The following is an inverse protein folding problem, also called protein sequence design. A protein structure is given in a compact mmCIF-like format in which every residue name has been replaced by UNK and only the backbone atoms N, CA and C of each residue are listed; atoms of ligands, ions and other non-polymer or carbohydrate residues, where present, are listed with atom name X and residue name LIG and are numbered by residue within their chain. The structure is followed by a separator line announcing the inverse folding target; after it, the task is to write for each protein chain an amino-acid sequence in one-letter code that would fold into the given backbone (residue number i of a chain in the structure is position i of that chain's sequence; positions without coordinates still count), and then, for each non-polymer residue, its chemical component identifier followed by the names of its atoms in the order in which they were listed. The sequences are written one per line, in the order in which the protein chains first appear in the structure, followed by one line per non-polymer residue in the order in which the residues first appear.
data_IF_616694979637
#
_entry.id   IF_616694979637
#
_cell.length_a   1.000
_cell.length_b   1.000
_cell.length_c   1.000
_cell.angle_alpha   90.00
_cell.angle_beta   90.00
_cell.angle_gamma   90.00
#
_symmetry.space_group_name_H-M   'P 1'
#
loop_
_entity.id
_entity.type
_entity.pdbx_description
1 polymer ?
#
# COMPACT_ATOMS: atom_id res chain seq x y z
N UNK A 1 6.75 -6.45 14.32
CA UNK A 1 6.08 -5.68 12.97
C UNK A 1 5.70 -3.84 13.42
N UNK A 2 6.33 -2.91 13.30
CA UNK A 2 5.30 -1.68 13.65
C UNK A 2 4.25 -1.38 12.76
N UNK A 3 2.99 -0.96 14.06
CA UNK A 3 1.37 -1.21 13.01
C UNK A 3 1.21 0.05 12.69
N UNK A 4 0.12 0.24 11.68
CA UNK A 4 -0.67 1.67 11.71
C UNK A 4 -1.56 1.97 11.04
N UNK A 5 -2.38 2.48 10.93
CA UNK A 5 -3.25 2.77 9.84
C UNK A 5 -3.87 4.01 8.97
N UNK A 6 -4.44 3.36 7.91
CA UNK A 6 -4.43 4.35 6.82
C UNK A 6 -5.86 5.19 7.39
N UNK A 7 -5.58 6.59 7.31
CA UNK A 7 -6.29 7.32 7.79
C UNK A 7 -7.48 7.82 6.78
N UNK A 8 -7.47 7.47 5.50
CA UNK A 8 -8.56 7.70 4.38
C UNK A 8 -9.21 6.03 4.23
N UNK A 9 -8.84 5.49 4.09
CA UNK A 9 -9.23 3.74 4.22
C UNK A 9 -10.04 4.19 5.20
N UNK A 10 -9.61 4.21 6.90
CA UNK A 10 -10.66 4.41 7.74
C UNK A 10 -11.57 5.43 8.09
N UNK A 11 -11.57 6.33 6.82
CA UNK A 11 -12.14 7.50 7.05
C UNK A 11 -12.14 8.31 8.24
N UNK A 12 -10.91 8.48 8.50
CA UNK A 12 -10.41 9.38 9.45
C UNK A 12 -9.85 10.42 9.43
N UNK A 13 -10.36 11.49 8.68
CA UNK A 13 -10.09 12.47 7.78
C UNK A 13 -9.08 14.00 8.46
N UNK A 14 -10.18 13.89 9.84
CA UNK A 14 -8.60 14.59 10.36
C UNK A 14 -7.25 14.28 10.90
N UNK A 15 -6.56 15.04 10.31
CA UNK A 15 -4.73 14.27 10.57
C UNK A 15 -4.80 14.58 12.08
N UNK A 16 -5.25 14.94 13.24
CA UNK A 16 -5.13 14.93 14.20
C UNK A 16 -5.69 14.04 15.27
N UNK A 17 -6.85 13.79 14.65
CA UNK A 17 -7.68 12.74 15.03
C UNK A 17 -7.04 11.73 14.95
N UNK A 18 -6.50 11.24 13.47
CA UNK A 18 -5.97 9.82 13.23
C UNK A 18 -4.38 9.86 14.08
N UNK A 19 -3.77 10.75 14.53
CA UNK A 19 -2.96 10.81 15.56
C UNK A 19 -2.98 10.31 17.10
N UNK A 20 -4.60 10.93 17.15
CA UNK A 20 -4.64 10.69 18.87
C UNK A 20 -5.55 9.29 18.55
N UNK A 21 -6.11 8.80 17.51
CA UNK A 21 -6.43 6.93 17.16
C UNK A 21 -5.28 6.55 17.38
N UNK A 22 -3.62 6.50 16.42
CA UNK A 22 -2.63 6.46 16.77
C UNK A 22 -2.22 5.84 17.96
N UNK A 23 -2.34 7.04 19.05
CA UNK A 23 -1.65 6.92 19.77
C UNK A 23 -2.43 6.36 21.16
N UNK A 24 -3.71 6.32 21.48
CA UNK A 24 -4.29 5.66 22.17
C UNK A 24 -4.64 4.13 21.92
N UNK A 25 -4.32 3.48 20.52
CA UNK A 25 -4.04 2.01 20.07
C UNK A 25 -2.70 1.80 20.17
N UNK A 26 -1.75 2.57 20.53
CA UNK A 26 -0.12 2.29 20.90
C UNK A 26 0.21 1.59 18.93
N UNK A 27 -0.31 2.69 17.85
CA UNK A 27 0.10 2.12 16.80
C UNK A 27 1.16 3.22 16.75
N UNK A 28 1.95 2.91 15.80
CA UNK A 28 3.59 3.60 15.67
C UNK A 28 3.15 4.46 14.09
N UNK A 29 2.76 4.38 13.71
CA UNK A 29 2.65 5.47 12.48
C UNK A 29 0.83 5.17 11.63
N UNK A 30 0.99 6.34 11.11
CA UNK A 30 -0.51 6.97 10.42
C UNK A 30 0.35 6.86 8.66
N UNK A 31 -0.73 6.02 7.46
CA UNK A 31 -0.72 6.50 6.72
C UNK A 31 -1.57 7.51 5.98
N UNK A 32 -1.21 8.75 5.42
CA UNK A 32 -1.85 9.52 4.31
C UNK A 32 -2.01 9.14 2.98
N UNK A 33 -2.52 9.45 2.44
CA UNK A 33 -3.16 9.21 0.88
C UNK A 33 -2.96 10.91 -0.27
N UNK A 34 -2.01 10.54 -1.17
CA UNK A 34 -1.86 11.82 -1.85
C UNK A 34 -3.61 11.93 -2.55
N UNK A 35 -4.18 11.18 -2.89
CA UNK A 35 -5.23 11.32 -3.55
C UNK A 35 -6.24 12.45 -2.71
N UNK A 36 -6.45 12.57 -1.47
CA UNK A 36 -7.06 12.87 -1.13
C UNK A 36 -6.46 14.77 -0.56
N UNK A 37 -5.26 14.82 -0.60
CA UNK A 37 -4.16 16.00 -0.53
C UNK A 37 -4.42 17.26 -1.29
N UNK A 38 -5.13 16.79 -2.57
CA UNK A 38 -5.39 17.90 -3.76
C UNK A 38 -6.95 18.46 -3.60
N UNK A 39 -7.94 17.32 -3.24
CA UNK A 39 -9.25 17.30 -2.56
C UNK A 39 -9.06 18.24 -2.07
N UNK A 40 -8.56 18.19 -0.80
CA UNK A 40 -8.75 18.77 1.18
C UNK A 40 -7.11 19.00 1.40
N UNK A 41 -6.26 19.82 0.94
CA UNK A 41 -5.06 20.43 1.40
C UNK A 41 -4.95 20.63 2.78
N UNK A 42 -5.58 21.12 3.33
CA UNK A 42 -6.07 21.20 4.72
C UNK A 42 -5.90 19.86 5.92
N UNK A 43 -6.14 18.95 5.64
CA UNK A 43 -6.00 17.58 5.81
C UNK A 43 -4.59 17.02 5.85
N UNK A 44 -3.96 17.62 4.93
CA UNK A 44 -2.40 17.46 4.68
C UNK A 44 -1.58 18.48 4.94
N UNK A 45 -1.60 19.24 5.56
CA UNK A 45 -0.53 20.64 6.02
C UNK A 45 1.05 20.07 6.64
N UNK A 46 1.95 19.90 5.82
CA UNK A 46 3.02 19.52 6.31
C UNK A 46 3.50 19.86 7.44
N UNK A 47 3.32 20.94 7.89
CA UNK A 47 3.48 21.94 9.11
C UNK A 47 3.08 21.14 10.28
N UNK A 48 1.68 21.15 10.47
CA UNK A 48 0.81 20.35 11.67
C UNK A 48 1.56 18.75 11.39
N UNK A 49 1.53 18.01 10.16
CA UNK A 49 2.33 16.87 10.55
C UNK A 49 3.17 16.61 11.16
N UNK A 50 4.19 17.38 10.62
CA UNK A 50 5.42 17.47 11.47
C UNK A 50 5.75 17.73 13.20
N UNK A 51 4.66 18.88 13.38
CA UNK A 51 4.05 19.18 14.71
C UNK A 51 3.51 18.02 15.32
N UNK A 52 2.98 17.12 14.82
CA UNK A 52 2.17 15.94 15.60
C UNK A 52 3.37 14.63 15.60
N UNK A 53 3.68 14.51 14.43
CA UNK A 53 4.99 13.76 14.75
C UNK A 53 5.92 13.85 15.50
N UNK A 54 6.43 14.90 16.03
CA UNK A 54 7.57 15.59 16.93
C UNK A 54 6.92 15.35 18.14
N UNK A 55 5.31 15.90 18.46
CA UNK A 55 4.71 15.65 19.71
C UNK A 55 4.70 14.22 20.17
N UNK A 56 3.98 13.38 19.89
CA UNK A 56 3.71 11.97 19.49
C UNK A 56 4.84 10.68 19.62
N UNK A 57 5.63 11.11 18.51
CA UNK A 57 6.49 9.72 17.90
C UNK A 57 6.33 8.86 16.89
N UNK A 58 4.88 9.26 16.65
CA UNK A 58 4.21 8.13 15.78
C UNK A 58 4.63 9.60 14.10
N UNK A 59 5.30 8.15 13.37
CA UNK A 59 5.31 7.89 12.00
C UNK A 59 4.54 8.19 11.30
N UNK A 60 4.73 8.56 9.88
CA UNK A 60 4.39 8.91 8.59
C UNK A 60 4.39 7.51 7.46
N UNK A 61 3.78 7.00 7.18
CA UNK A 61 4.22 6.72 5.69
C UNK A 61 2.79 6.76 4.55
N UNK A 62 3.22 6.89 3.32
CA UNK A 62 2.50 7.79 2.16
C UNK A 62 2.01 7.26 1.18
N UNK A 63 0.47 6.67 1.18
CA UNK A 63 0.21 5.97 -0.40
C UNK A 63 -0.09 7.37 -1.38
N UNK A 64 0.80 6.74 -2.28
CA UNK A 64 1.42 7.51 -3.64
C UNK A 64 -0.23 7.58 -4.43
N UNK A 65 -0.45 8.80 -5.21
CA UNK A 65 -2.12 9.06 -5.88
C UNK A 65 -1.99 8.24 -6.58
N UNK A 66 -3.34 7.25 -6.73
CA UNK A 66 -3.66 5.83 -7.63
C UNK A 66 -5.00 6.11 -8.68
N UNK A 67 -5.67 7.17 -7.80
CA UNK A 67 -7.03 7.28 -8.37
C UNK A 67 -7.09 7.97 -9.84
N UNK A 68 -7.49 7.47 -10.80
CA UNK A 68 -7.33 8.00 -12.22
C UNK A 68 -5.99 8.01 -12.81
N UNK A 69 -4.82 7.42 -12.57
CA UNK A 69 -3.64 7.34 -12.83
C UNK A 69 -3.20 5.97 -13.33
N UNK A 70 -2.51 5.99 -14.36
CA UNK A 70 -1.82 5.58 -14.91
C UNK A 70 -0.21 4.78 -15.65
N UNK A 71 0.30 5.04 -14.33
CA UNK A 71 1.86 5.14 -15.03
C UNK A 71 2.30 4.00 -16.21
N UNK A 72 1.74 3.00 -16.46
CA UNK A 72 1.36 2.74 -17.90
C UNK A 72 0.46 2.74 -19.10
N UNK A 73 0.53 3.76 -19.09
CA UNK A 73 -0.52 4.66 -19.77
C UNK A 73 0.41 4.53 -21.49
N UNK A 74 -0.51 4.17 -22.28
CA UNK A 74 0.24 4.38 -23.56
C UNK A 74 -0.23 5.68 -24.02
N UNK A 75 -1.46 6.55 -23.75
CA UNK A 75 -1.21 7.96 -24.04
C UNK A 75 0.01 8.96 -23.32
N UNK A 76 0.50 9.66 -23.96
CA UNK A 76 1.44 10.04 -23.17
C UNK A 76 1.30 11.61 -22.03
N UNK A 77 0.31 12.33 -22.25
CA UNK A 77 -0.16 13.10 -21.53
C UNK A 77 -0.44 12.46 -20.75
N UNK A 78 -1.21 11.50 -20.47
CA UNK A 78 -1.98 10.70 -19.06
C UNK A 78 -0.73 10.13 -17.94
N UNK A 79 0.24 9.16 -18.96
CA UNK A 79 1.64 9.07 -18.17
C UNK A 79 2.37 10.11 -17.64
N UNK A 80 2.62 11.38 -18.33
CA UNK A 80 3.11 12.49 -17.76
C UNK A 80 2.56 13.08 -16.70
N UNK A 81 1.21 13.24 -16.50
CA UNK A 81 0.24 13.55 -15.59
C UNK A 81 0.64 12.90 -14.05
N UNK A 82 0.76 11.05 -14.43
CA UNK A 82 0.81 10.15 -13.48
C UNK A 82 1.96 10.13 -12.36
N UNK A 83 3.17 10.50 -13.82
CA UNK A 83 4.69 10.33 -13.31
C UNK A 83 4.52 12.14 -12.35
N UNK A 84 4.02 13.18 -13.03
CA UNK A 84 3.87 13.74 -12.37
C UNK A 84 3.51 14.40 -10.90
N UNK A 85 2.16 13.58 -10.68
CA UNK A 85 1.59 13.22 -9.39
C UNK A 85 2.45 12.58 -8.53
N UNK A 86 3.12 11.57 -8.82
CA UNK A 86 3.96 10.69 -8.42
C UNK A 86 5.03 11.15 -7.49
N UNK A 87 5.76 11.69 -8.32
CA UNK A 87 6.50 13.07 -8.09
C UNK A 87 6.61 13.88 -6.80
N UNK A 88 5.50 14.64 -6.97
CA UNK A 88 4.60 15.83 -6.25
C UNK A 88 4.31 14.78 -5.00
N UNK A 89 3.58 13.53 -5.17
CA UNK A 89 3.38 12.72 -3.82
C UNK A 89 5.02 12.39 -3.00
N UNK A 90 6.09 12.34 -3.58
CA UNK A 90 7.28 11.71 -3.07
C UNK A 90 7.82 12.87 -2.50
N UNK A 91 7.55 14.14 -3.00
CA UNK A 91 8.10 15.19 -2.26
C UNK A 91 7.53 15.92 -1.02
N UNK A 92 5.86 15.29 -1.05
CA UNK A 92 5.33 15.34 -0.14
C UNK A 92 5.61 14.37 1.13
N UNK A 93 5.68 13.56 0.93
CA UNK A 93 6.07 12.33 1.60
C UNK A 93 7.32 12.48 2.24
N UNK A 94 8.73 13.19 1.47
CA UNK A 94 9.99 13.70 1.74
C UNK A 94 9.83 14.89 2.83
N UNK A 95 8.81 15.77 2.63
CA UNK A 95 8.60 17.11 3.06
C UNK A 95 7.81 16.97 4.98
N UNK A 96 7.39 15.19 4.82
CA UNK A 96 6.77 14.84 6.16
C UNK A 96 7.39 13.92 6.78
N UNK A 97 9.00 13.15 6.03
CA UNK A 97 9.77 12.47 6.58
C UNK A 97 9.06 10.66 6.80
N UNK A 98 7.92 10.63 5.45
CA UNK A 98 7.84 9.51 5.68
C UNK A 98 8.66 8.35 5.12
N UNK A 99 8.27 7.13 6.04
CA UNK A 99 8.96 6.03 5.89
C UNK A 99 9.02 5.54 4.86
N UNK A 100 8.07 5.50 3.91
CA UNK A 100 8.02 4.87 2.72
C UNK A 100 6.95 5.57 2.04
N UNK A 101 6.82 5.67 0.32
CA UNK A 101 5.49 5.49 -0.06
C UNK A 101 4.91 4.66 -1.19
N UNK A 102 3.71 3.91 -1.24
CA UNK A 102 3.34 3.09 -1.78
C UNK A 102 2.62 3.29 -2.73
N UNK A 103 3.18 2.78 -3.93
CA UNK A 103 3.12 3.05 -5.46
C UNK A 103 2.02 2.17 -5.89
N UNK A 104 1.16 2.20 -6.77
CA UNK A 104 0.57 1.44 -7.58
C UNK A 104 1.36 1.34 -9.56
N UNK A 105 1.18 0.04 -9.13
CA UNK A 105 1.74 -0.09 -10.86
C UNK A 105 1.05 0.38 -12.34
N UNK A 106 0.08 -0.09 -12.47
CA UNK A 106 -0.88 0.37 -13.38
C UNK A 106 -1.43 -0.87 -14.41
N UNK A 107 -2.31 -0.28 -14.89
CA UNK A 107 -3.57 -0.60 -15.85
C UNK A 107 -3.14 -1.06 -17.12
N UNK A 108 -3.58 -1.95 -17.45
CA UNK A 108 -3.49 -2.56 -19.24
C UNK A 108 -4.69 -2.80 -19.86
N UNK A 109 -5.89 -1.84 -20.65
CA UNK A 109 -6.92 -2.50 -20.80
C UNK A 109 -7.07 -2.75 -22.67
N UNK A 110 -5.99 -3.33 -23.00
CA UNK A 110 -5.55 -3.80 -23.82
C UNK A 110 -4.70 -5.00 -24.39
N UNK A 111 -6.14 -6.10 -24.38
CA UNK A 111 -5.29 -7.21 -24.30
C UNK A 111 -5.22 -8.34 -25.68
N UNK A 112 -3.75 -7.54 -25.76
CA UNK A 112 -3.12 -8.17 -27.02
C UNK A 112 -1.88 -8.02 -26.74
N UNK A 113 -0.85 -8.95 -26.99
CA UNK A 113 0.91 -9.10 -26.90
C UNK A 113 1.71 -8.08 -27.15
N UNK A 114 0.93 -7.68 -28.29
CA UNK A 114 1.92 -6.56 -29.13
C UNK A 114 1.91 -4.86 -27.83
N UNK A 115 0.56 -5.13 -27.23
CA UNK A 115 0.07 -4.01 -26.62
C UNK A 115 0.52 -4.07 -24.46
N UNK A 116 0.40 -4.97 -24.56
CA UNK A 116 1.57 -5.44 -23.53
C UNK A 116 2.94 -5.10 -23.58
N UNK A 117 3.41 -5.48 -24.61
CA UNK A 117 4.87 -4.83 -24.84
C UNK A 117 5.02 -3.41 -24.63
N UNK A 118 4.28 -2.82 -25.39
CA UNK A 118 3.83 -0.88 -24.94
C UNK A 118 4.19 -0.99 -24.21
N UNK A 119 2.81 -1.49 -23.29
CA UNK A 119 2.59 -1.24 -21.48
C UNK A 119 3.81 -1.19 -20.43
N UNK A 120 4.71 -2.04 -21.00
CA UNK A 120 5.55 -2.38 -20.04
C UNK A 120 6.63 -1.52 -20.18
N UNK A 121 6.86 -1.29 -21.60
CA UNK A 121 8.01 -0.33 -21.96
C UNK A 121 7.43 1.12 -21.34
N UNK A 122 6.25 1.44 -21.16
CA UNK A 122 5.92 2.71 -21.18
C UNK A 122 5.92 2.52 -19.25
N UNK A 123 5.73 1.83 -18.59
CA UNK A 123 5.98 1.72 -17.24
C UNK A 123 6.67 1.76 -16.97
N UNK A 124 7.78 1.04 -17.17
CA UNK A 124 9.54 1.24 -17.30
C UNK A 124 10.12 2.50 -17.46
N UNK A 125 9.57 3.04 -18.29
CA UNK A 125 10.04 4.50 -18.91
C UNK A 125 9.47 5.41 -17.35
N UNK A 126 8.40 5.18 -16.95
CA UNK A 126 7.78 6.35 -15.71
C UNK A 126 8.52 5.80 -14.32
N UNK A 127 8.94 4.37 -14.15
CA UNK A 127 9.46 4.14 -13.50
C UNK A 127 10.72 4.10 -13.21
N UNK A 128 11.54 4.60 -14.33
CA UNK A 128 13.05 5.22 -14.43
C UNK A 128 13.05 6.23 -13.97
N UNK A 129 12.11 7.13 -13.57
CA UNK A 129 12.00 9.19 -13.61
C UNK A 129 11.85 8.93 -12.36
N UNK A 130 11.52 7.90 -11.28
CA UNK A 130 10.92 7.57 -9.77
C UNK A 130 11.97 7.84 -8.97
N UNK A 131 13.41 6.23 -9.69
CA UNK A 131 14.04 6.17 -8.72
C UNK A 131 15.38 7.38 -8.19
N UNK A 132 15.41 8.43 -8.45
CA UNK A 132 15.77 9.21 -7.45
C UNK A 132 15.57 9.56 -6.35
N UNK A 133 14.20 9.10 -5.71
CA UNK A 133 13.35 10.00 -4.90
C UNK A 133 14.29 9.24 -3.46
N UNK A 134 14.26 10.60 -2.71
CA UNK A 134 14.73 10.36 -0.85
C UNK A 134 14.34 9.06 -0.35
N UNK A 135 13.32 8.98 -0.66
CA UNK A 135 11.93 8.44 -0.09
C UNK A 135 12.04 6.73 -0.15
N UNK A 136 12.00 5.68 0.04
CA UNK A 136 11.82 4.31 -0.29
C UNK A 136 10.45 4.31 -1.18
N UNK A 137 10.21 4.08 -2.49
CA UNK A 137 8.97 3.67 -2.85
C UNK A 137 8.92 1.95 -2.97
N UNK A 138 7.84 1.73 -2.49
CA UNK A 138 7.30 -0.08 -2.15
C UNK A 138 5.77 -0.01 -3.17
N UNK A 139 6.38 -0.54 -4.10
CA UNK A 139 5.27 -1.44 -5.22
C UNK A 139 4.54 -2.12 -4.58
N UNK A 140 2.87 -2.32 -4.69
CA UNK A 140 2.24 -2.80 -4.72
C UNK A 140 2.10 -4.19 -5.18
N UNK A 141 1.70 -4.89 -4.72
CA UNK A 141 0.59 -6.06 -5.34
C UNK A 141 -0.88 -6.10 -5.43
N UNK A 142 -1.46 -5.91 -6.83
CA UNK A 142 -2.85 -5.47 -7.15
C UNK A 142 -3.30 -6.80 -7.21
N UNK A 143 -3.79 -7.48 -8.55
CA UNK A 143 -4.38 -8.29 -9.04
C UNK A 143 -5.52 -8.30 -8.48
N UNK A 144 -6.70 -7.25 -8.77
CA UNK A 144 -7.97 -7.13 -8.45
C UNK A 144 -8.19 -7.36 -9.54
N UNK A 145 -8.14 -6.70 -10.65
CA UNK A 145 -8.81 -7.24 -11.91
C UNK A 145 -8.33 -7.64 -13.54
N UNK A 146 -8.57 -7.88 -13.87
CA UNK A 146 -7.88 -8.57 -15.66
C UNK A 146 -7.25 -6.90 -16.59
N UNK A 147 -7.20 -6.11 -15.68
CA UNK A 147 -6.59 -4.92 -16.19
C UNK A 147 -5.16 -4.49 -15.45
N UNK A 148 -5.25 -5.42 -14.04
CA UNK A 148 -3.81 -4.93 -13.83
C UNK A 148 -3.07 -5.49 -14.74
N UNK A 149 -1.72 -4.39 -14.78
CA UNK A 149 -0.78 -4.68 -15.84
C UNK A 149 0.34 -6.19 -15.23
N UNK A 150 1.15 -5.39 -14.14
CA UNK A 150 1.82 -6.67 -13.21
C UNK A 150 1.07 -7.92 -12.43
N UNK A 151 1.17 -9.07 -12.48
CA UNK A 151 0.57 -9.96 -12.06
C UNK A 151 1.58 -11.08 -11.82
N UNK A 152 1.16 -10.99 -10.07
CA UNK A 152 1.97 -11.90 -9.53
C UNK A 152 3.31 -12.07 -8.74
N UNK A 153 3.54 -12.63 -8.18
CA UNK A 153 4.99 -12.32 -7.54
C UNK A 153 6.46 -12.01 -8.24
N UNK A 154 6.30 -12.68 -9.26
CA UNK A 154 7.45 -12.92 -9.56
C UNK A 154 8.01 -11.41 -10.62
N UNK A 155 7.01 -11.27 -11.26
CA UNK A 155 6.87 -9.96 -12.21
C UNK A 155 7.19 -8.54 -11.28
N UNK A 156 5.99 -8.66 -10.69
CA UNK A 156 6.85 -7.60 -9.27
C UNK A 156 7.93 -7.39 -8.45
N UNK A 157 8.47 -8.67 -8.18
CA UNK A 157 10.08 -8.51 -8.19
C UNK A 157 10.91 -8.49 -9.06
N UNK A 158 10.83 -8.91 -10.11
CA UNK A 158 11.86 -8.39 -11.32
C UNK A 158 11.85 -6.74 -11.89
N UNK A 159 10.26 -6.17 -11.93
CA UNK A 159 10.08 -5.01 -11.84
C UNK A 159 10.65 -4.05 -10.49
N UNK A 160 10.68 -4.41 -9.49
CA UNK A 160 11.34 -3.53 -8.18
C UNK A 160 12.37 -3.73 -8.10
N UNK A 161 13.42 -5.00 -8.59
CA UNK A 161 14.80 -5.27 -8.51
C UNK A 161 15.86 -3.92 -9.52
N UNK A 162 14.63 -3.99 -10.60
CA UNK A 162 15.29 -3.33 -12.03
C UNK A 162 15.60 -1.93 -11.39
N UNK A 163 14.31 -1.45 -10.93
CA UNK A 163 14.35 -0.36 -10.43
C UNK A 163 14.91 0.18 -8.73
N UNK A 164 15.46 -0.74 -8.50
CA UNK A 164 16.01 -0.32 -7.13
C UNK A 164 14.97 -0.21 -5.82
N UNK A 165 13.39 -0.26 -6.58
CA UNK A 165 12.25 -0.05 -5.49
C UNK A 165 11.89 -1.43 -4.66
N UNK A 166 11.34 -1.20 -3.42
CA UNK A 166 10.69 -2.19 -2.65
C UNK A 166 9.24 -2.56 -2.78
N UNK A 167 9.20 -3.75 -2.28
CA UNK A 167 7.44 -3.96 -2.34
C UNK A 167 6.91 -3.74 -0.56
N UNK A 168 5.35 -3.22 -1.13
CA UNK A 168 4.43 -3.72 -0.38
C UNK A 168 3.73 -4.72 -0.92
N UNK A 169 3.25 -5.74 0.05
CA UNK A 169 2.65 -6.99 0.36
C UNK A 169 1.55 -6.45 0.49
N UNK A 170 0.26 -6.30 0.08
CA UNK A 170 -1.39 -6.24 0.36
C UNK A 170 -1.84 -7.92 0.39
N UNK A 171 -2.56 -8.65 1.52
CA UNK A 171 -2.26 -9.69 2.07
C UNK A 171 -3.83 -9.94 1.30
N UNK A 172 -4.83 -8.70 1.42
CA UNK A 172 -6.54 -8.77 0.85
C UNK A 172 -5.88 -8.74 -0.41
N UNK A 173 -4.94 -8.17 -1.00
CA UNK A 173 -5.19 -8.49 -2.69
C UNK A 173 -4.91 -9.79 -3.23
N UNK A 174 -3.69 -10.57 -2.04
CA UNK A 174 -2.87 -11.33 -2.39
C UNK A 174 -3.85 -12.82 -2.48
N UNK A 175 -5.03 -12.20 -1.38
CA UNK A 175 -6.34 -13.57 -1.09
C UNK A 175 -7.17 -13.66 -2.32
N UNK A 176 -7.44 -12.40 -3.07
CA UNK A 176 -8.28 -12.19 -4.19
C UNK A 176 -7.53 -13.01 -5.19
N UNK A 177 -6.32 -13.02 -5.35
CA UNK A 177 -5.19 -13.75 -6.66
C UNK A 177 -6.03 -14.97 -5.95
N UNK A 178 -5.02 -15.48 -4.96
CA UNK A 178 -5.23 -16.93 -4.36
C UNK A 178 -6.53 -17.28 -4.69
N UNK A 179 -7.97 -17.19 -4.65
CA UNK A 179 -9.08 -17.54 -4.35
C UNK A 179 -9.18 -17.35 -6.05
N UNK A 180 -9.09 -16.63 -6.99
CA UNK A 180 -9.19 -16.56 -8.78
C UNK A 180 -8.28 -17.68 -9.31
N UNK A 181 -7.31 -17.68 -8.89
CA UNK A 181 -6.38 -18.46 -9.41
C UNK A 181 -6.00 -19.62 -9.17
N UNK A 182 -7.49 -19.83 -8.02
CA UNK A 182 -7.50 -21.32 -6.74
C UNK A 182 -5.52 -21.93 -6.60
N UNK A 183 -5.14 -20.95 -6.13
CA UNK A 183 -3.61 -21.22 -5.68
C UNK A 183 -3.05 -20.45 -4.61
N UNK A 184 -1.87 -20.73 -3.87
CA UNK A 184 -1.30 -20.19 -2.63
C UNK A 184 -0.25 -18.91 -2.88
N UNK A 185 -1.55 -17.88 -3.62
CA UNK A 185 -0.77 -16.82 -4.14
C UNK A 185 -0.27 -15.80 -3.05
N UNK A 186 -0.65 -15.60 -2.05
CA UNK A 186 -0.12 -15.06 -0.36
C UNK A 186 1.54 -15.95 -0.25
N UNK A 187 1.75 -17.16 -0.32
CA UNK A 187 2.62 -17.94 -0.03
C UNK A 187 3.97 -17.79 -0.94
N UNK A 188 3.29 -17.62 -2.31
CA UNK A 188 4.54 -17.31 -3.22
C UNK A 188 4.46 -15.94 -3.20
N UNK A 189 4.15 -15.11 -2.82
CA UNK A 189 4.28 -13.26 -2.64
C UNK A 189 5.05 -13.44 -1.61
N UNK A 190 4.83 -13.73 -0.41
CA UNK A 190 6.31 -14.20 0.84
C UNK A 190 7.66 -15.23 0.18
N UNK A 191 7.20 -15.94 -0.17
CA UNK A 191 8.95 -16.80 -0.97
C UNK A 191 9.38 -16.02 -2.06
N UNK A 192 8.53 -15.56 -2.61
CA UNK A 192 9.14 -14.71 -3.83
C UNK A 192 10.22 -13.34 -3.88
N UNK A 193 8.92 -12.43 -2.92
CA UNK A 193 9.44 -11.21 -2.44
C UNK A 193 10.58 -11.24 -1.25
N UNK A 194 10.25 -11.69 -0.58
CA UNK A 194 11.20 -12.17 0.90
C UNK A 194 11.18 -10.58 1.48
N UNK A 195 12.55 -10.37 1.73
CA UNK A 195 13.42 -9.63 2.74
C UNK A 195 12.88 -8.22 1.84
N UNK A 196 12.55 -7.91 0.04
CA UNK A 196 12.64 -6.91 0.20
C UNK A 196 11.12 -6.43 -0.07
N UNK A 197 10.10 -7.23 0.93
CA UNK A 197 8.96 -6.64 1.56
C UNK A 197 9.13 -5.53 2.78
N UNK A 198 9.21 -4.32 2.58
CA UNK A 198 9.08 -3.33 3.94
C UNK A 198 8.18 -2.93 4.58
N UNK A 199 6.66 -2.89 3.57
CA UNK A 199 5.54 -2.70 4.15
C UNK A 199 4.32 -3.99 3.53
N UNK A 200 3.48 -3.88 4.67
CA UNK A 200 2.34 -4.32 4.54
C UNK A 200 1.12 -3.53 4.32
N UNK A 201 -0.02 -3.61 3.73
CA UNK A 201 -1.28 -3.41 3.94
C UNK A 201 -2.40 -4.87 4.28
N UNK A 202 -3.12 -4.50 5.51
CA UNK A 202 -3.64 -5.63 5.99
C UNK A 202 -5.05 -5.38 6.24
N UNK A 203 -6.32 -5.67 5.69
CA UNK A 203 -7.65 -5.88 5.56
C UNK A 203 -8.29 -7.03 5.66
N UNK A 204 -9.42 -7.28 5.48
CA UNK A 204 -10.18 -8.55 4.99
C UNK A 204 -11.11 -8.51 4.02
N UNK A 205 -11.60 -9.38 3.12
CA UNK A 205 -12.72 -9.90 2.33
C UNK A 205 -12.79 -11.51 2.25
N UNK A 206 -13.90 -11.44 1.54
CA UNK A 206 -14.43 -12.82 0.90
C UNK A 206 -13.49 -13.67 -0.34
N UNK A 207 -12.26 -13.08 -1.09
CA UNK A 207 -11.93 -13.13 -2.13
C UNK A 207 -12.14 -13.03 -3.24
N UNK A 208 -13.53 -12.33 -3.43
CA UNK A 208 -14.41 -12.45 -4.84
C UNK A 208 -13.91 -10.77 -5.05
N UNK A 209 -13.81 -9.46 -3.56
CA UNK A 209 -14.11 -8.17 -3.96
C UNK A 209 -13.23 -7.48 -2.98
N UNK A 210 -12.59 -6.05 -3.23
CA UNK A 210 -11.83 -5.48 -2.22
C UNK A 210 -12.45 -4.32 -1.53
N UNK A 211 -12.93 -5.63 -0.22
CA UNK A 211 -13.98 -4.67 0.50
C UNK A 211 -12.60 -4.08 1.66
N UNK A 212 -11.70 -4.16 1.88
CA UNK A 212 -11.04 -3.53 2.98
C UNK A 212 -12.31 -3.62 4.38
N UNK A 213 -12.12 -5.29 4.46
CA UNK A 213 -13.34 -5.39 6.20
C UNK A 213 -12.26 -5.13 6.80
N UNK A 214 -12.65 -4.99 8.20
CA UNK A 214 -11.64 -5.08 9.53
C UNK A 214 -11.22 -6.70 9.29
N UNK A 215 -9.79 -6.65 9.98
CA UNK A 215 -9.01 -8.30 9.60
C UNK A 215 -10.22 -9.03 11.17
N UNK A 216 -10.38 -10.51 10.03
CA UNK A 216 -10.76 -11.62 11.18
C UNK A 216 -12.30 -11.43 10.67
N UNK A 217 -13.49 -10.37 10.00
CA UNK A 217 -14.39 -10.15 9.30
C UNK A 217 -14.37 -10.54 8.02
N UNK A 218 -13.34 -11.72 7.40
CA UNK A 218 -13.46 -11.72 5.94
C UNK A 218 -13.05 -13.15 5.94
N UNK A 219 -12.77 -13.75 4.86
CA UNK A 219 -12.17 -15.43 4.87
C UNK A 219 -10.37 -15.68 4.94
N UNK A 220 -9.87 -14.08 5.20
CA UNK A 220 -8.30 -14.55 5.22
C UNK A 220 -7.82 -15.37 6.18
N UNK A 221 -7.13 -16.51 6.12
CA UNK A 221 -6.70 -17.22 7.67
C UNK A 221 -5.09 -16.32 8.19
N UNK A 222 -5.81 -15.56 9.21
CA UNK A 222 -4.69 -14.57 9.68
C UNK A 222 -4.07 -15.41 11.06
N UNK A 223 -4.74 -16.54 11.50
CA UNK A 223 -4.21 -17.51 12.30
C UNK A 223 -2.94 -18.37 11.58
N UNK A 224 -3.05 -18.57 10.29
CA UNK A 224 -1.79 -19.01 9.19
C UNK A 224 -0.86 -18.07 9.27
N UNK A 225 -0.82 -16.68 9.31
CA UNK A 225 -0.15 -15.65 9.15
C UNK A 225 0.56 -15.13 10.36
N UNK A 226 0.18 -15.88 11.12
CA UNK A 226 0.44 -15.10 12.71
C UNK A 226 2.42 -15.14 13.33
N UNK A 227 2.74 -16.31 12.70
CA UNK A 227 4.13 -16.78 12.39
C UNK A 227 4.64 -15.23 11.69
N UNK A 228 4.16 -15.16 10.29
CA UNK A 228 4.91 -14.20 9.04
C UNK A 228 4.82 -13.04 10.02
N UNK A 229 3.51 -12.49 10.55
CA UNK A 229 3.46 -10.97 10.77
C UNK A 229 4.06 -10.58 12.26
N UNK A 230 4.46 -11.84 13.00
CA UNK A 230 5.01 -11.52 14.44
C UNK A 230 6.50 -11.18 14.18
N UNK A 231 6.84 -12.31 12.89
CA UNK A 231 8.46 -11.60 12.38
C UNK A 231 9.23 -11.19 11.54
N UNK A 232 7.80 -10.27 11.18
CA UNK A 232 7.91 -8.93 10.11
C UNK A 232 8.87 -8.10 10.75
N UNK A 233 9.62 -7.24 10.00
CA UNK A 233 10.28 -6.26 10.40
C UNK A 233 10.32 -5.03 9.87
N UNK A 234 9.23 -4.78 9.20
CA UNK A 234 8.45 -3.96 8.70
C UNK A 234 7.65 -2.90 9.41
N UNK A 235 6.77 -2.10 8.46
CA UNK A 235 5.90 -1.54 8.90
C UNK A 235 4.19 -2.01 8.00
N UNK A 236 3.58 -2.20 8.80
CA UNK A 236 2.47 -3.12 8.41
C UNK A 236 0.95 -2.03 8.73
N UNK A 237 -0.03 -1.58 7.31
CA UNK A 237 -0.91 -1.05 7.37
C UNK A 237 -1.77 -1.41 7.71
N UNK A 238 -2.97 -1.21 8.76
CA UNK A 238 -4.76 -1.52 8.60
C UNK A 238 -5.46 -0.71 7.40
N UNK A 239 -5.47 -1.05 6.18
CA UNK A 239 -6.37 -0.82 5.48
C UNK A 239 -8.06 -0.67 5.14
N UNK A 240 -8.57 -0.40 6.97
CA UNK A 240 -10.09 -0.49 6.84
C UNK A 240 -11.03 0.75 6.99
N UNK A 241 -12.32 -0.39 6.33
CA UNK A 241 -13.32 0.42 6.39
C UNK A 241 -14.08 0.48 7.80
N UNK A 242 -14.97 0.97 7.73
CA UNK A 242 -15.67 1.08 9.39
C UNK A 242 -15.37 2.15 10.16
N UNK A 243 -14.28 3.09 9.85
CA UNK A 243 -14.27 4.55 10.70
C UNK A 243 -13.02 3.59 11.74
N UNK A 244 -13.28 4.81 13.07
CA UNK A 244 -12.25 4.30 14.55
C UNK A 244 -12.36 2.97 14.83
N UNK A 245 -14.00 2.53 14.58
CA UNK A 245 -14.27 1.13 15.11
C UNK A 245 -13.95 -0.15 14.46
N UNK A 246 -13.94 -0.20 13.43
CA UNK A 246 -12.74 -0.72 11.94
C UNK A 246 -11.20 -1.01 11.95
N UNK A 247 -10.67 0.38 12.62
CA UNK A 247 -9.35 0.06 13.01
C UNK A 247 -9.40 -0.77 14.88
N UNK A 248 -10.22 -0.23 15.86
CA UNK A 248 -9.99 -1.12 16.76
C UNK A 248 -10.27 -1.99 16.43
N UNK A 249 -11.62 -2.82 16.10
CA UNK A 249 -11.39 -3.94 15.95
C UNK A 249 -10.21 -5.05 15.24
N UNK A 250 -9.86 -4.67 13.98
CA UNK A 250 -8.70 -4.91 13.65
C UNK A 250 -6.88 -4.69 14.23
N UNK A 251 -7.36 -3.99 15.39
CA UNK A 251 -6.14 -4.20 16.62
C UNK A 251 -6.20 -5.04 17.31
N UNK A 252 -7.57 -5.19 18.06
CA UNK A 252 -7.99 -6.21 18.68
C UNK A 252 -7.79 -7.62 18.38
N UNK A 253 -8.23 -7.73 17.01
CA UNK A 253 -8.18 -9.11 16.17
C UNK A 253 -6.42 -9.28 15.89
N UNK A 254 -6.32 -8.52 15.46
CA UNK A 254 -4.35 -8.98 15.20
C UNK A 254 -3.63 -9.36 16.59
N UNK A 255 -4.24 -8.22 17.67
CA UNK A 255 -3.43 -8.93 19.06
C UNK A 255 -3.78 -10.24 19.96
N UNK A 256 -4.96 -10.93 19.12
CA UNK A 256 -5.52 -11.68 19.62
C UNK A 256 -5.10 -13.32 18.66
N UNK A 257 -3.91 -12.94 17.82
CA UNK A 257 -3.17 -14.15 17.36
C UNK A 257 -2.28 -14.59 17.60
N UNK A 258 -2.22 -15.92 17.71
CA UNK A 258 -1.44 -16.95 18.35
C UNK A 258 0.34 -16.82 18.06
N UNK A 259 0.67 -16.66 19.44
CA UNK A 259 2.26 -16.34 19.38
C UNK A 259 3.22 -17.55 18.82
N UNK A 260 3.74 -17.23 17.21
CA UNK A 260 4.75 -18.61 17.55
C UNK A 260 5.38 -19.18 18.67
N UNK A 261 5.32 -20.55 18.95
CA UNK A 261 6.33 -21.26 19.80
C UNK A 261 7.61 -21.04 19.76
#
# INVERSE_FOLDING_TARGET
MRLGFSAVTAAVLDVSAAFRLAAELELTFVELSCDLREAAPVLHEPALINELRSATGIGVTVHLSSVDLNLASLIPAARRTSIDRTLRGLEFAHTVDASCGVLHTGLSYLPHPQAEALVGAALQESLSELVDSSVPIALENLCLTDFDFVRGARELRELTRRHGLRNCLDLGHAHIEGVREANDALGDYRRTLGADVVHLHLHDNDGLSDAHRPTGEGTIDYAAQAAFLHGFDGTACLEVTGGEAGVRASVAHLRSLPTPA
#
